data_IF_144619602208
#
_entry.id   IF_144619602208
#
_cell.length_a   1.000
_cell.length_b   1.000
_cell.length_c   1.000
_cell.angle_alpha   90.00
_cell.angle_beta   90.00
_cell.angle_gamma   90.00
#
_symmetry.space_group_name_H-M   'P 1'
#
loop_
_entity.id
_entity.type
_entity.pdbx_description
1 polymer ?
#
# COMPACT_ATOMS: atom_id res chain seq x y z
N UNK A 1 4.06 23.22 -3.45
CA UNK A 1 3.62 22.17 -2.94
C UNK A 1 2.63 21.90 -3.88
N UNK A 2 2.82 20.35 -4.37
CA UNK A 2 2.32 19.50 -5.56
C UNK A 2 0.94 19.41 -4.90
N UNK A 3 -0.14 19.71 -5.56
CA UNK A 3 -1.79 19.20 -5.11
C UNK A 3 -1.70 18.00 -5.62
N UNK A 4 -0.50 16.72 -5.54
CA UNK A 4 -0.92 15.56 -5.95
C UNK A 4 -1.66 14.52 -5.02
N UNK A 5 -2.18 15.13 -3.46
CA UNK A 5 -3.02 15.18 -2.93
C UNK A 5 -4.23 15.11 -3.18
N UNK A 6 -4.89 16.11 -4.00
CA UNK A 6 -6.23 16.08 -4.01
C UNK A 6 -7.14 15.32 -4.88
N UNK A 7 -5.89 14.21 -5.51
CA UNK A 7 -6.48 13.12 -6.63
C UNK A 7 -6.21 11.82 -6.36
N UNK A 8 -5.54 11.87 -4.96
CA UNK A 8 -5.96 10.63 -4.02
C UNK A 8 -7.52 10.19 -3.75
N UNK A 9 -7.60 9.09 -4.87
CA UNK A 9 -8.66 8.19 -4.57
C UNK A 9 -8.55 7.04 -3.70
N UNK A 10 -9.54 6.62 -3.39
CA UNK A 10 -9.54 5.63 -2.05
C UNK A 10 -10.11 4.07 -2.60
N UNK A 11 -11.15 4.83 -3.43
CA UNK A 11 -12.36 4.11 -3.99
C UNK A 11 -13.35 3.63 -3.01
N UNK A 12 -13.12 4.18 -1.85
CA UNK A 12 -14.23 3.71 -0.90
C UNK A 12 -14.17 2.73 0.11
N UNK A 13 -13.48 1.39 -0.68
CA UNK A 13 -12.67 0.31 -0.12
C UNK A 13 -11.42 0.02 1.16
N UNK A 14 -11.39 1.83 1.57
CA UNK A 14 -10.25 1.93 2.48
C UNK A 14 -8.85 1.15 2.24
N UNK A 15 -7.99 2.05 2.70
CA UNK A 15 -6.33 1.85 2.64
C UNK A 15 -5.64 -0.07 2.90
N UNK A 16 -6.08 -0.17 3.12
CA UNK A 16 -6.37 -1.89 3.63
C UNK A 16 -6.49 -3.14 2.23
N UNK A 17 -7.07 -2.48 1.54
CA UNK A 17 -8.18 -3.16 0.21
C UNK A 17 -7.12 -2.91 -0.53
N UNK A 18 -6.87 -1.60 -1.11
CA UNK A 18 -5.89 -1.03 -2.21
C UNK A 18 -4.76 -1.41 -1.69
N UNK A 19 -3.44 -1.24 -0.71
CA UNK A 19 -2.10 -2.00 0.14
C UNK A 19 -2.65 -3.62 -0.44
N UNK A 20 -3.59 -4.30 0.04
CA UNK A 20 -3.73 -5.60 -0.29
C UNK A 20 -3.68 -6.39 -1.91
N UNK A 21 -4.50 -5.19 -2.33
CA UNK A 21 -4.45 -5.09 -4.24
C UNK A 21 -2.66 -5.11 -4.74
N UNK A 22 -2.27 -3.84 -4.01
CA UNK A 22 -1.12 -3.37 -4.39
C UNK A 22 0.26 -4.49 -4.50
N UNK A 23 0.39 -5.03 -2.65
CA UNK A 23 1.00 -6.09 -2.41
C UNK A 23 1.17 -7.27 -3.48
N UNK A 24 -0.20 -7.46 -4.25
CA UNK A 24 -0.19 -9.06 -5.34
C UNK A 24 0.08 -8.10 -6.05
N UNK A 25 0.08 -6.85 -6.89
CA UNK A 25 0.59 -6.69 -8.14
C UNK A 25 2.10 -6.53 -8.69
N UNK A 26 3.05 -5.78 -7.30
CA UNK A 26 4.37 -5.81 -6.94
C UNK A 26 4.99 -6.91 -7.75
N UNK A 27 6.35 -5.87 -8.34
CA UNK A 27 7.10 -6.94 -8.81
C UNK A 27 8.28 -7.16 -7.78
N UNK A 28 8.56 -8.49 -7.77
CA UNK A 28 9.24 -9.15 -6.76
C UNK A 28 11.04 -9.39 -7.87
N UNK A 29 11.66 -8.20 -7.28
CA UNK A 29 13.66 -8.84 -7.68
C UNK A 29 13.67 -9.97 -7.99
N UNK A 30 13.65 -10.62 -6.81
CA UNK A 30 14.10 -12.07 -6.63
C UNK A 30 13.21 -12.86 -7.76
N UNK A 31 11.64 -12.71 -7.70
CA UNK A 31 11.34 -13.41 -9.21
C UNK A 31 12.05 -13.17 -10.65
N UNK A 32 12.53 -12.08 -10.21
CA UNK A 32 13.30 -11.98 -12.03
C UNK A 32 14.44 -12.64 -11.75
N UNK A 33 15.51 -12.04 -11.17
CA UNK A 33 16.49 -13.31 -10.86
C UNK A 33 16.41 -14.53 -11.11
N UNK A 34 15.11 -15.05 -10.49
CA UNK A 34 15.04 -16.59 -11.01
C UNK A 34 14.61 -16.81 -12.10
N UNK A 35 13.95 -16.04 -12.70
CA UNK A 35 13.40 -15.83 -13.96
C UNK A 35 14.95 -15.85 -15.27
N UNK A 36 15.87 -15.17 -14.61
CA UNK A 36 17.36 -14.83 -15.43
C UNK A 36 17.90 -15.97 -15.49
N UNK A 37 17.85 -17.24 -14.58
CA UNK A 37 18.37 -18.45 -14.43
C UNK A 37 18.22 -18.85 -15.84
N UNK A 38 17.06 -18.77 -16.57
CA UNK A 38 16.34 -18.82 -18.07
C UNK A 38 16.72 -17.93 -18.66
N UNK A 39 17.47 -17.20 -18.64
CA UNK A 39 18.11 -16.25 -19.31
C UNK A 39 18.26 -15.94 -21.25
N UNK A 40 18.45 -17.63 -21.85
CA UNK A 40 18.05 -17.65 -23.01
C UNK A 40 16.45 -17.36 -23.89
N UNK A 41 15.77 -17.84 -22.75
CA UNK A 41 14.21 -17.79 -22.72
C UNK A 41 13.47 -16.02 -23.19
N UNK A 42 14.82 -14.88 -22.40
CA UNK A 42 14.07 -13.70 -22.03
C UNK A 42 12.79 -13.48 -20.98
N UNK A 43 12.74 -14.66 -20.12
CA UNK A 43 11.36 -14.75 -19.81
C UNK A 43 11.50 -13.59 -18.38
N UNK A 44 13.01 -13.11 -17.60
CA UNK A 44 12.55 -11.69 -16.94
C UNK A 44 12.62 -11.08 -17.09
N UNK A 45 12.89 -10.45 -18.75
CA UNK A 45 12.50 -9.38 -19.45
C UNK A 45 11.07 -9.02 -20.00
N UNK A 46 10.40 -10.14 -20.15
CA UNK A 46 8.82 -10.16 -19.80
C UNK A 46 8.01 -9.85 -18.80
N UNK A 47 8.63 -10.46 -17.39
CA UNK A 47 8.25 -10.15 -16.05
C UNK A 47 8.33 -8.75 -15.92
N UNK A 48 9.31 -8.36 -16.70
CA UNK A 48 9.73 -6.79 -16.58
C UNK A 48 9.01 -5.49 -16.90
N UNK A 49 8.37 -6.38 -18.05
CA UNK A 49 7.47 -5.71 -19.12
C UNK A 49 8.46 -5.02 -20.28
N UNK A 50 9.47 -5.54 -20.56
CA UNK A 50 10.19 -5.10 -21.64
C UNK A 50 9.73 -5.94 -22.55
N UNK A 51 8.78 -5.81 -23.61
CA UNK A 51 8.34 -6.21 -25.05
C UNK A 51 9.78 -6.72 -25.85
N UNK A 52 10.25 -5.14 -26.34
CA UNK A 52 11.27 -5.52 -27.35
C UNK A 52 12.33 -6.09 -26.91
N UNK A 53 12.76 -5.74 -25.78
CA UNK A 53 13.97 -6.33 -25.02
C UNK A 53 13.25 -7.88 -24.61
N UNK A 54 12.47 -8.51 -24.38
CA UNK A 54 12.11 -9.98 -24.25
C UNK A 54 11.89 -10.65 -25.87
N UNK A 55 11.85 -10.01 -26.87
CA UNK A 55 11.79 -10.47 -28.34
C UNK A 55 13.23 -10.67 -28.53
N UNK A 56 13.98 -9.59 -28.24
CA UNK A 56 14.91 -9.33 -29.13
C UNK A 56 16.18 -10.36 -28.54
N UNK A 57 16.04 -10.49 -26.98
CA UNK A 57 17.38 -11.34 -26.12
C UNK A 57 16.92 -13.06 -26.46
N UNK A 58 15.63 -13.84 -26.86
CA UNK A 58 16.02 -14.88 -27.25
C UNK A 58 16.73 -15.19 -28.95
N UNK A 59 16.43 -14.08 -29.40
CA UNK A 59 16.73 -13.78 -31.26
C UNK A 59 18.34 -13.97 -31.28
N UNK A 60 18.70 -12.79 -30.10
CA UNK A 60 20.60 -13.01 -30.08
C UNK A 60 20.96 -14.19 -29.42
N UNK A 61 20.27 -14.91 -28.33
CA UNK A 61 20.23 -16.49 -27.89
C UNK A 61 20.56 -17.37 -29.07
N UNK A 62 19.46 -17.31 -30.01
CA UNK A 62 19.14 -18.19 -31.22
C UNK A 62 20.16 -18.39 -31.98
N UNK A 63 20.88 -16.72 -32.35
CA UNK A 63 21.77 -16.59 -33.41
C UNK A 63 23.06 -16.92 -33.32
N UNK A 64 23.60 -17.11 -31.82
CA UNK A 64 24.53 -17.90 -31.29
C UNK A 64 24.98 -19.63 -31.65
N UNK A 65 24.17 -20.14 -31.51
CA UNK A 65 24.47 -21.42 -31.78
C UNK A 65 24.57 -21.36 -33.93
N UNK A 66 23.38 -20.92 -34.24
CA UNK A 66 23.18 -20.85 -35.20
C UNK A 66 24.76 -20.25 -35.86
N UNK A 67 25.12 -19.42 -35.92
CA UNK A 67 26.05 -18.84 -36.05
C UNK A 67 27.44 -20.21 -35.85
N UNK A 68 27.80 -20.55 -34.67
CA UNK A 68 28.52 -21.82 -34.49
C UNK A 68 28.30 -22.79 -35.42
N UNK A 69 27.67 -23.33 -35.50
CA UNK A 69 26.81 -24.17 -36.84
C UNK A 69 27.29 -23.82 -38.02
N UNK A 70 27.09 -22.32 -38.70
CA UNK A 70 27.43 -22.46 -40.07
C UNK A 70 29.25 -21.82 -40.34
N UNK A 71 29.61 -21.58 -38.99
CA UNK A 71 30.74 -20.35 -39.40
C UNK A 71 32.20 -20.91 -38.07
N UNK A 72 31.59 -21.56 -37.11
CA UNK A 72 32.86 -21.93 -36.48
C UNK A 72 32.61 -21.44 -35.00
N UNK A 73 33.20 -22.43 -34.13
CA UNK A 73 33.52 -21.71 -32.77
C UNK A 73 33.99 -20.54 -32.78
N UNK A 74 34.89 -19.72 -33.74
CA UNK A 74 35.20 -18.34 -33.31
C UNK A 74 33.93 -17.30 -33.51
N UNK A 75 33.68 -17.48 -34.68
CA UNK A 75 31.87 -16.63 -34.37
C UNK A 75 30.89 -16.98 -33.29
N UNK A 76 30.95 -17.51 -32.53
CA UNK A 76 30.48 -18.09 -31.41
C UNK A 76 30.52 -17.53 -30.55
N UNK A 77 31.97 -17.13 -30.10
CA UNK A 77 32.68 -16.57 -29.08
C UNK A 77 32.46 -15.30 -29.58
N UNK A 78 32.51 -15.05 -30.57
CA UNK A 78 32.27 -13.11 -30.64
C UNK A 78 31.08 -13.11 -30.61
N UNK A 79 29.93 -13.62 -30.90
CA UNK A 79 28.88 -13.34 -30.58
C UNK A 79 28.06 -13.51 -29.55
N UNK A 80 29.02 -14.34 -28.42
CA UNK A 80 28.73 -14.63 -26.89
C UNK A 80 29.18 -13.48 -26.01
N UNK A 81 29.96 -12.52 -26.27
CA UNK A 81 30.75 -11.55 -25.57
C UNK A 81 29.26 -10.70 -24.98
N UNK A 82 29.08 -10.32 -26.31
CA UNK A 82 27.42 -9.36 -26.06
C UNK A 82 26.58 -9.96 -24.95
N UNK A 83 25.85 -11.06 -25.47
CA UNK A 83 25.28 -11.86 -24.57
C UNK A 83 25.80 -11.26 -22.90
N UNK A 84 27.05 -12.04 -22.70
CA UNK A 84 27.24 -12.25 -21.45
C UNK A 84 27.26 -10.87 -20.93
N UNK A 85 27.97 -9.96 -21.62
CA UNK A 85 27.96 -8.23 -20.94
C UNK A 85 26.30 -7.70 -21.10
N UNK A 86 25.62 -8.03 -21.94
CA UNK A 86 23.69 -7.92 -21.22
C UNK A 86 23.61 -8.52 -20.17
N UNK A 87 23.68 -9.64 -19.93
CA UNK A 87 23.20 -10.45 -18.45
C UNK A 87 24.36 -10.11 -17.76
N UNK A 88 25.11 -9.60 -17.60
CA UNK A 88 25.81 -8.94 -16.62
C UNK A 88 25.58 -7.17 -16.30
N UNK A 89 25.29 -6.68 -17.45
CA UNK A 89 24.51 -5.26 -17.18
C UNK A 89 22.74 -5.89 -16.45
N UNK A 90 21.82 -6.78 -16.97
CA UNK A 90 20.83 -7.26 -16.46
C UNK A 90 20.70 -7.54 -14.84
N UNK A 91 21.97 -7.64 -14.38
CA UNK A 91 21.48 -8.08 -12.57
C UNK A 91 21.79 -6.72 -12.07
N UNK A 92 21.96 -5.44 -12.61
CA UNK A 92 22.05 -4.27 -12.08
C UNK A 92 20.82 -3.47 -12.64
N UNK A 93 20.77 -4.27 -13.65
CA UNK A 93 19.04 -3.45 -14.25
C UNK A 93 17.83 -3.68 -13.48
N UNK A 94 17.71 -5.30 -13.35
CA UNK A 94 16.53 -5.92 -12.78
C UNK A 94 16.09 -5.31 -11.59
N UNK A 95 16.54 -4.88 -10.72
CA UNK A 95 16.74 -4.28 -9.73
C UNK A 95 15.77 -2.92 -9.84
N UNK A 96 16.86 -2.07 -10.52
CA UNK A 96 16.44 -0.40 -10.25
C UNK A 96 15.06 -0.48 -11.35
N UNK A 97 14.97 -1.38 -12.50
CA UNK A 97 13.89 -1.48 -13.23
C UNK A 97 12.19 -2.38 -12.19
N UNK A 98 13.21 -3.00 -11.30
CA UNK A 98 11.26 -3.20 -10.43
C UNK A 98 11.07 -2.30 -9.69
N UNK A 99 12.28 -1.73 -9.54
CA UNK A 99 11.82 -0.41 -8.34
C UNK A 99 10.84 0.63 -8.93
N UNK A 100 10.90 1.02 -10.39
CA UNK A 100 11.01 1.85 -11.34
C UNK A 100 9.11 1.44 -11.31
N UNK A 101 9.11 0.30 -11.86
CA UNK A 101 7.74 -0.27 -12.40
C UNK A 101 6.77 -0.52 -11.21
N UNK A 102 7.01 -0.72 -9.57
CA UNK A 102 6.62 -0.69 -8.62
C UNK A 102 6.71 0.35 -7.98
N UNK A 103 7.38 1.83 -8.46
CA UNK A 103 6.72 3.25 -8.14
C UNK A 103 5.74 3.61 -9.22
N UNK A 104 5.87 3.25 -10.07
CA UNK A 104 4.53 3.25 -11.05
C UNK A 104 2.90 2.92 -10.93
N UNK A 105 3.18 1.59 -10.46
CA UNK A 105 2.23 0.92 -9.87
C UNK A 105 1.61 1.36 -8.84
N UNK A 106 2.20 1.91 -7.69
CA UNK A 106 1.38 2.76 -7.03
C UNK A 106 0.87 4.20 -7.23
N UNK A 107 1.96 4.64 -8.19
CA UNK A 107 1.20 5.85 -8.64
C UNK A 107 -0.07 5.68 -9.58
N UNK A 108 -0.01 4.65 -10.29
CA UNK A 108 -1.49 4.31 -10.72
C UNK A 108 -2.67 4.23 -10.22
N UNK A 109 -2.79 3.61 -8.79
CA UNK A 109 -3.52 2.83 -8.32
C UNK A 109 -4.17 3.86 -7.16
N UNK A 110 -2.99 5.16 -6.73
CA UNK A 110 -3.45 5.93 -5.95
C UNK A 110 -3.66 7.13 -6.82
N UNK A 111 -3.71 7.64 -8.41
CA UNK A 111 -4.35 8.48 -8.92
C UNK A 111 -4.99 8.38 -10.13
N UNK A 112 -5.98 6.87 -9.89
CA UNK A 112 -7.30 6.37 -10.95
C UNK A 112 -8.12 7.42 -10.80
N UNK A 113 -8.65 8.14 -11.70
CA UNK A 113 -9.44 8.67 -11.74
C UNK A 113 -10.94 8.25 -11.95
N UNK A 114 -11.85 8.13 -10.54
CA UNK A 114 -13.44 7.90 -11.03
C UNK A 114 -13.39 6.77 -10.29
N UNK A 115 -13.09 6.48 -9.12
CA UNK A 115 -13.67 4.81 -8.60
C UNK A 115 -14.32 5.57 -7.57
N UNK A 116 -15.94 4.48 -7.40
CA UNK A 116 -16.96 4.25 -6.68
C UNK A 116 -17.00 5.69 -5.71
N UNK A 117 -18.39 6.00 -6.23
CA UNK A 117 -18.97 7.46 -5.28
C UNK A 117 -19.08 6.56 -3.92
N UNK A 118 -18.34 8.19 -2.75
CA UNK A 118 -18.36 7.28 -1.50
C UNK A 118 -19.49 6.38 -0.82
N UNK A 119 -19.65 6.02 -0.26
CA UNK A 119 -20.64 5.18 0.42
C UNK A 119 -21.78 6.23 0.70
N UNK A 120 -23.10 5.95 0.51
CA UNK A 120 -24.15 6.84 1.05
C UNK A 120 -24.09 7.02 2.21
N UNK A 121 -23.92 8.83 2.62
CA UNK A 121 -23.81 9.26 4.14
C UNK A 121 -22.19 9.57 4.10
N UNK A 122 -21.14 9.34 3.09
CA UNK A 122 -19.75 9.77 3.13
C UNK A 122 -19.73 11.36 3.05
N UNK A 123 -19.78 11.99 4.32
CA UNK A 123 -18.93 13.31 4.53
C UNK A 123 -18.02 13.88 4.22
N UNK A 124 -17.11 13.79 3.35
CA UNK A 124 -15.81 13.69 3.30
C UNK A 124 -14.99 15.17 4.86
N UNK A 125 -13.61 15.61 4.75
CA UNK A 125 -13.14 16.78 4.80
C UNK A 125 -13.68 17.79 4.81
N UNK A 126 -14.35 18.51 5.41
CA UNK A 126 -15.49 19.60 4.81
C UNK A 126 -14.47 20.82 4.88
N UNK A 127 -14.34 21.36 3.46
CA UNK A 127 -13.04 22.71 2.74
C UNK A 127 -14.33 24.18 3.31
N UNK A 128 -15.70 23.67 3.19
CA UNK A 128 -16.53 24.86 3.50
C UNK A 128 -17.05 25.01 4.72
N UNK A 129 -17.18 24.44 5.67
CA UNK A 129 -17.19 25.10 7.34
C UNK A 129 -16.06 26.19 7.38
N UNK A 130 -16.92 26.99 7.97
CA UNK A 130 -15.24 27.69 8.68
C UNK A 130 -14.51 27.29 9.84
N UNK A 131 -13.46 27.96 9.90
CA UNK A 131 -12.68 27.04 10.97
C UNK A 131 -13.25 27.06 12.43
N UNK A 132 -13.59 28.11 12.48
CA UNK A 132 -14.64 28.44 14.06
C UNK A 132 -15.86 27.15 14.06
N UNK A 133 -16.44 26.98 12.90
CA UNK A 133 -17.26 26.20 13.12
C UNK A 133 -16.60 24.46 13.32
N UNK A 134 -15.82 24.28 12.41
CA UNK A 134 -14.88 22.83 12.79
C UNK A 134 -14.05 22.96 14.04
N UNK A 135 -13.74 23.74 14.83
CA UNK A 135 -13.31 23.90 15.73
C UNK A 135 -14.03 23.75 17.09
N UNK A 136 -15.46 24.50 16.91
CA UNK A 136 -16.93 24.20 17.89
C UNK A 136 -17.39 22.66 17.78
N UNK A 137 -17.17 22.10 16.67
CA UNK A 137 -17.53 20.50 17.02
C UNK A 137 -16.77 19.88 17.19
N UNK A 138 -15.70 20.43 16.77
CA UNK A 138 -14.37 19.16 17.85
C UNK A 138 -13.93 19.32 19.17
N UNK A 139 -14.36 20.52 19.58
CA UNK A 139 -14.37 21.07 21.21
C UNK A 139 -15.74 20.65 21.44
N UNK A 140 -16.99 19.87 21.18
CA UNK A 140 -17.81 19.13 21.11
C UNK A 140 -17.82 17.30 21.52
N UNK A 141 -16.75 17.33 20.54
CA UNK A 141 -16.14 16.14 20.39
C UNK A 141 -15.28 15.28 21.80
N UNK A 142 -15.91 14.57 22.80
CA UNK A 142 -15.01 13.92 23.50
C UNK A 142 -14.42 13.11 22.75
N UNK A 143 -13.12 12.88 23.17
CA UNK A 143 -12.06 12.01 22.79
C UNK A 143 -13.04 10.81 23.01
N UNK A 144 -13.10 9.78 21.91
CA UNK A 144 -13.66 8.64 21.86
C UNK A 144 -14.99 8.20 21.72
N UNK A 145 -15.87 8.96 21.80
CA UNK A 145 -16.97 9.12 21.37
C UNK A 145 -17.91 9.58 19.65
N UNK A 146 -18.68 8.90 19.19
CA UNK A 146 -19.26 9.28 18.11
C UNK A 146 -20.57 10.49 18.43
N UNK A 147 -20.45 11.19 17.50
CA UNK A 147 -21.24 12.63 18.11
C UNK A 147 -22.98 12.13 18.24
N UNK A 148 -23.30 12.21 19.22
CA UNK A 148 -24.63 12.01 19.51
C UNK A 148 -25.50 12.88 19.05
N UNK A 149 -26.49 12.64 17.95
CA UNK A 149 -27.54 13.09 17.02
C UNK A 149 -28.30 13.60 18.08
N UNK A 150 -28.15 15.27 17.57
CA UNK A 150 -28.86 16.14 18.86
C UNK A 150 -30.50 16.00 18.28
N UNK A 151 -30.55 14.99 18.87
CA UNK A 151 -32.64 14.53 18.49
C UNK A 151 -33.22 13.76 19.73
N UNK A 152 -33.47 15.37 20.69
CA UNK A 152 -34.24 14.63 22.01
C UNK A 152 -34.18 16.06 23.34
N UNK A 153 -35.13 17.22 22.75
CA UNK A 153 -35.95 17.54 23.67
C UNK A 153 -34.98 18.86 24.28
N UNK A 154 -35.57 20.32 24.12
CA UNK A 154 -35.22 21.52 25.20
C UNK A 154 -35.97 20.75 26.82
N UNK A 155 -35.06 21.36 27.78
CA UNK A 155 -35.64 21.78 29.14
C UNK A 155 -35.40 20.90 30.00
N UNK A 156 -34.20 20.55 30.29
CA UNK A 156 -32.98 20.42 31.62
C UNK A 156 -31.49 20.93 31.80
N UNK A 157 -31.25 22.11 32.10
CA UNK A 157 -30.11 22.23 32.72
C UNK A 157 -29.29 20.98 33.44
N UNK A 158 -28.04 20.62 33.04
CA UNK A 158 -27.44 19.93 33.60
C UNK A 158 -27.14 19.60 35.11
N UNK A 159 -27.25 19.73 36.18
CA UNK A 159 -26.89 18.90 37.51
C UNK A 159 -25.01 19.71 37.47
N UNK A 160 -24.85 20.75 37.98
CA UNK A 160 -23.62 21.19 38.45
C UNK A 160 -23.25 20.32 39.67
N UNK A 161 -21.84 19.47 39.52
CA UNK A 161 -21.26 19.17 40.67
C UNK A 161 -20.72 18.05 40.86
N UNK A 162 -20.74 17.05 39.80
CA UNK A 162 -19.92 15.36 39.91
C UNK A 162 -18.51 16.33 39.61
N UNK A 163 -17.50 16.62 40.87
CA UNK A 163 -16.26 16.46 39.97
C UNK A 163 -15.58 15.26 40.01
N UNK A 164 -14.72 14.84 38.97
CA UNK A 164 -14.30 13.50 38.60
C UNK A 164 -13.43 13.21 39.76
N UNK A 165 -13.80 12.09 39.64
CA UNK A 165 -12.86 11.47 40.93
C UNK A 165 -11.51 11.09 40.98
N UNK A 166 -10.89 11.82 42.07
CA UNK A 166 -9.28 11.59 42.15
C UNK A 166 -8.71 10.16 41.36
N UNK A 167 -7.61 10.67 40.92
CA UNK A 167 -6.69 9.24 40.58
C UNK A 167 -6.73 8.25 41.48
N UNK A 168 -6.56 9.06 42.90
CA UNK A 168 -6.79 7.92 43.39
C UNK A 168 -8.03 6.89 44.20
N UNK A 169 -8.98 7.60 43.83
CA UNK A 169 -10.59 6.77 43.86
C UNK A 169 -10.41 6.10 42.54
N UNK A 170 -10.29 6.61 41.77
CA UNK A 170 -10.24 5.76 40.29
C UNK A 170 -9.21 4.17 40.19
N UNK A 171 -8.52 4.35 41.08
CA UNK A 171 -6.80 3.18 41.47
C UNK A 171 -8.21 2.11 42.15
N UNK A 172 -7.97 2.82 43.42
CA UNK A 172 -9.22 2.45 44.61
C UNK A 172 -10.45 1.47 43.78
N UNK A 173 -10.96 2.28 43.16
CA UNK A 173 -12.38 1.71 42.14
C UNK A 173 -11.95 0.57 41.59
N UNK A 174 -10.66 0.36 40.37
CA UNK A 174 -10.38 -0.77 40.09
C UNK A 174 -9.42 -2.14 40.77
N UNK A 175 -9.42 -1.37 41.77
CA UNK A 175 -8.52 -2.53 42.80
C UNK A 175 -9.96 -3.49 43.46
N UNK A 176 -10.79 -2.67 43.75
CA UNK A 176 -12.53 -3.20 44.43
C UNK A 176 -12.91 -4.09 43.04
N UNK A 177 -12.91 -3.83 41.70
CA UNK A 177 -13.84 -4.48 40.27
C UNK A 177 -12.63 -5.55 40.18
N UNK A 178 -10.94 -5.37 40.30
CA UNK A 178 -10.28 -7.15 40.62
C UNK A 178 -10.80 -7.65 41.16
N UNK A 179 -10.84 -7.11 42.44
CA UNK A 179 -11.26 -8.40 43.92
C UNK A 179 -12.79 -8.71 43.31
N UNK A 180 -13.75 -8.41 42.92
CA UNK A 180 -14.94 -8.75 42.93
C UNK A 180 -14.69 -9.87 41.30
N UNK A 181 -14.13 -9.67 40.68
CA UNK A 181 -13.79 -10.33 39.16
C UNK A 181 -13.10 -11.63 39.80
N UNK A 182 -12.46 -11.69 40.71
CA UNK A 182 -11.50 -12.64 41.52
C UNK A 182 -12.09 -13.78 42.25
N UNK A 183 -13.09 -13.28 42.55
CA UNK A 183 -14.28 -13.88 43.54
C UNK A 183 -15.09 -15.03 42.46
N UNK A 184 -15.64 -13.68 41.60
CA UNK A 184 -16.28 -14.25 40.63
C UNK A 184 -15.98 -15.95 39.74
N UNK A 185 -15.03 -15.68 39.27
CA UNK A 185 -13.91 -16.05 38.67
C UNK A 185 -13.00 -17.85 39.81
N UNK A 186 -14.05 -17.86 41.07
CA UNK A 186 -13.57 -19.26 41.69
C UNK A 186 -15.04 -19.54 42.07
N UNK A 187 -15.97 -18.91 41.27
CA UNK A 187 -17.46 -19.82 42.34
C UNK A 187 -17.84 -19.95 40.89
N UNK A 188 -17.09 -20.31 39.35
CA UNK A 188 -18.02 -21.30 38.45
C UNK A 188 -16.35 -22.60 38.58
#
# INVERSE_FOLDING_TARGET
MHEAWKKLDLEGEGLQTLNLRYSRMMRRPERAYALMALFPLGLHRWYLKEPMGALAYPLLCALTPWLWLRFGSLSAAVSALPLLALLAFDMTWVRRRSVALNKALRLRQFMRPGAAAPPPGYRGRYVDDSLEDYLKLKSGERAGHQPVESNSNEGEPPAMGQTPPSFNEQEAMLQELARTNKGRRKSN
#
